data_IF_165204430276
#
_entry.id   IF_165204430276
#
_cell.length_a   1.000
_cell.length_b   1.000
_cell.length_c   1.000
_cell.angle_alpha   90.00
_cell.angle_beta   90.00
_cell.angle_gamma   90.00
#
_symmetry.space_group_name_H-M   'P 1'
#
loop_
_entity.id
_entity.type
_entity.pdbx_description
1 polymer ?
#
# COMPACT_ATOMS: atom_id res chain seq x y z
N UNK A 1 -8.25 -33.50 27.06
CA UNK A 1 -9.44 -31.90 27.35
C UNK A 1 -8.59 -31.04 26.97
N UNK A 2 -9.30 -30.10 26.57
CA UNK A 2 -8.43 -28.75 25.61
C UNK A 2 -7.92 -28.32 26.89
N UNK A 3 -6.19 -27.72 27.09
CA UNK A 3 -5.92 -27.00 27.78
C UNK A 3 -5.98 -25.75 28.08
N UNK A 4 -5.97 -24.60 29.08
CA UNK A 4 -6.32 -23.59 28.72
C UNK A 4 -4.84 -22.89 28.11
N UNK A 5 -3.89 -23.26 27.66
CA UNK A 5 -2.84 -23.04 26.83
C UNK A 5 -3.49 -23.26 25.26
N UNK A 6 -3.68 -24.34 24.75
CA UNK A 6 -4.34 -24.51 23.50
C UNK A 6 -5.33 -23.73 23.55
N UNK A 7 -6.83 -23.11 24.29
CA UNK A 7 -7.25 -22.21 24.01
C UNK A 7 -6.96 -21.28 24.10
N UNK A 8 -5.76 -20.55 24.64
CA UNK A 8 -5.12 -19.38 24.94
C UNK A 8 -4.95 -18.81 22.92
N UNK A 9 -4.18 -20.05 22.45
CA UNK A 9 -3.54 -19.99 20.99
C UNK A 9 -4.32 -20.31 20.07
N UNK A 10 -5.24 -20.82 19.99
CA UNK A 10 -6.43 -20.89 19.28
C UNK A 10 -7.17 -19.40 19.06
N UNK A 11 -7.47 -18.71 20.31
CA UNK A 11 -7.86 -17.90 20.71
C UNK A 11 -7.22 -16.59 19.38
N UNK A 12 -5.93 -16.53 19.94
CA UNK A 12 -4.83 -15.69 19.27
C UNK A 12 -4.57 -15.91 17.76
N UNK A 13 -4.55 -16.73 17.34
CA UNK A 13 -4.44 -17.52 16.23
C UNK A 13 -6.26 -16.59 14.93
N UNK A 14 -7.37 -17.12 16.05
CA UNK A 14 -8.19 -16.32 15.47
C UNK A 14 -8.46 -14.95 15.34
N UNK A 15 -7.85 -14.35 16.21
CA UNK A 15 -7.69 -12.98 16.30
C UNK A 15 -6.54 -12.23 15.27
N UNK A 16 -5.74 -13.25 15.19
CA UNK A 16 -4.42 -13.13 14.03
C UNK A 16 -5.74 -13.30 12.48
N UNK A 17 -5.91 -14.21 12.88
CA UNK A 17 -6.29 -14.54 11.27
C UNK A 17 -7.86 -13.45 11.11
N UNK A 18 -8.39 -12.41 11.79
CA UNK A 18 -9.55 -12.20 11.18
C UNK A 18 -8.46 -10.10 11.39
N UNK A 19 -6.90 -10.09 11.53
CA UNK A 19 -6.62 -9.12 11.45
C UNK A 19 -6.68 -8.09 12.93
N UNK A 20 -7.68 -8.27 13.56
CA UNK A 20 -7.76 -7.78 14.91
C UNK A 20 -6.68 -7.56 15.49
N UNK A 21 -5.92 -8.60 16.16
CA UNK A 21 -4.56 -8.69 16.38
C UNK A 21 -3.26 -8.03 16.03
N UNK A 22 -3.46 -7.60 14.62
CA UNK A 22 -2.47 -6.69 13.93
C UNK A 22 -3.27 -5.36 14.02
N UNK A 23 -4.43 -4.79 14.25
CA UNK A 23 -4.82 -3.60 14.43
C UNK A 23 -4.38 -2.80 16.04
N UNK A 24 -4.96 -3.89 16.62
CA UNK A 24 -3.77 -3.93 18.51
C UNK A 24 -2.62 -3.62 18.02
N UNK A 25 -2.13 -4.00 18.24
CA UNK A 25 -0.70 -4.06 17.98
C UNK A 25 -0.32 -2.78 16.70
N UNK A 26 -0.78 -2.74 15.89
CA UNK A 26 -0.76 -1.20 15.06
C UNK A 26 -0.58 -0.05 15.94
N UNK A 27 -1.99 -0.04 16.64
CA UNK A 27 -2.28 1.14 17.50
C UNK A 27 -1.31 1.08 18.47
N UNK A 28 -0.98 0.10 19.63
CA UNK A 28 -0.11 -0.01 20.56
C UNK A 28 1.79 0.77 19.67
N UNK A 29 1.50 0.50 18.88
CA UNK A 29 2.86 1.15 18.13
C UNK A 29 2.66 2.35 17.72
N UNK A 30 1.96 2.80 17.25
CA UNK A 30 1.64 4.31 17.15
C UNK A 30 1.28 5.28 18.20
N UNK A 31 0.82 4.57 19.83
CA UNK A 31 0.49 5.14 20.46
C UNK A 31 2.31 5.32 21.59
N UNK A 32 3.18 4.71 21.58
CA UNK A 32 4.43 4.34 21.79
C UNK A 32 5.60 5.43 21.19
N UNK A 33 5.20 5.13 19.51
CA UNK A 33 5.97 6.49 18.87
C UNK A 33 5.24 7.53 19.11
N UNK A 34 4.10 7.61 19.12
CA UNK A 34 3.85 9.60 19.66
C UNK A 34 4.40 9.33 20.77
N UNK A 35 4.38 8.66 21.81
CA UNK A 35 5.11 9.20 23.46
C UNK A 35 6.26 9.02 23.25
N UNK A 36 7.41 8.42 22.91
CA UNK A 36 8.81 9.27 22.46
C UNK A 36 9.08 9.98 21.25
N UNK A 37 7.84 10.27 20.98
CA UNK A 37 7.95 11.78 19.77
C UNK A 37 8.36 12.76 20.42
N UNK A 38 9.54 13.19 20.42
CA UNK A 38 10.10 14.51 20.91
C UNK A 38 9.80 16.21 20.18
N UNK A 39 8.28 16.40 20.76
CA UNK A 39 7.72 17.47 20.20
C UNK A 39 8.94 18.56 20.07
N UNK A 40 10.04 18.43 20.39
CA UNK A 40 10.87 19.98 19.83
C UNK A 40 11.96 19.17 18.87
N UNK A 41 11.88 17.89 18.19
CA UNK A 41 12.37 17.77 16.66
C UNK A 41 11.18 17.96 15.91
N UNK A 42 11.17 19.01 14.76
CA UNK A 42 10.15 19.33 13.49
C UNK A 42 10.86 18.15 12.71
N UNK A 43 9.97 16.96 12.51
CA UNK A 43 10.20 15.95 11.75
C UNK A 43 10.47 16.83 10.40
N UNK A 44 11.54 16.50 9.91
CA UNK A 44 11.78 17.38 8.60
C UNK A 44 10.81 17.46 7.22
N UNK A 45 10.35 18.73 6.80
CA UNK A 45 9.41 18.95 5.98
C UNK A 45 9.46 18.24 4.31
N UNK A 46 8.88 17.14 4.79
CA UNK A 46 8.93 15.91 3.28
C UNK A 46 8.94 16.74 2.33
N UNK A 47 10.01 16.68 1.36
CA UNK A 47 9.92 17.00 -0.18
C UNK A 47 8.61 16.63 -0.68
N UNK A 48 8.06 17.70 -1.93
CA UNK A 48 6.38 17.57 -2.64
C UNK A 48 6.43 16.02 -3.30
N UNK A 49 7.80 15.20 -3.41
CA UNK A 49 8.07 14.30 -4.10
C UNK A 49 8.10 13.09 -2.73
N UNK A 50 8.11 12.93 -1.92
CA UNK A 50 8.04 12.02 -0.88
C UNK A 50 6.93 11.87 -0.68
N UNK A 51 5.99 13.56 -0.42
CA UNK A 51 4.28 13.13 -0.20
C UNK A 51 3.46 12.90 -1.03
N UNK A 52 4.11 12.49 -2.64
CA UNK A 52 3.57 11.98 -3.76
C UNK A 52 3.47 10.46 -3.69
N UNK A 53 4.98 10.13 -3.41
CA UNK A 53 5.28 8.90 -3.47
C UNK A 53 4.28 8.13 -2.06
N UNK A 54 4.44 8.64 -0.88
CA UNK A 54 3.84 8.16 0.55
C UNK A 54 2.36 7.66 0.15
N UNK A 55 1.52 8.99 -0.99
CA UNK A 55 0.06 8.61 -1.01
C UNK A 55 -0.32 7.62 -2.26
N UNK A 56 0.86 7.68 -3.48
CA UNK A 56 0.86 6.02 -3.89
C UNK A 56 1.08 4.65 -2.89
N UNK A 57 1.71 4.51 -2.00
CA UNK A 57 2.18 3.52 -0.94
C UNK A 57 0.96 3.52 -0.53
N UNK A 58 0.18 4.66 -0.27
CA UNK A 58 -1.06 4.80 0.69
C UNK A 58 -2.27 3.94 -0.09
N UNK A 59 -2.54 4.49 -1.47
CA UNK A 59 -3.26 4.07 -2.29
C UNK A 59 -3.20 2.46 -2.64
N UNK A 60 -1.86 2.20 -2.79
CA UNK A 60 -1.57 0.24 -3.23
C UNK A 60 -1.87 -0.14 -2.04
N UNK A 61 -1.66 0.12 -0.45
CA UNK A 61 -2.18 -0.70 0.54
C UNK A 61 -3.70 -0.84 0.64
N UNK A 62 -4.37 0.47 0.41
CA UNK A 62 -5.71 0.72 0.58
C UNK A 62 -6.13 -0.60 -0.52
N UNK A 63 -5.82 -0.59 -2.23
CA UNK A 63 -6.51 -0.87 -3.22
C UNK A 63 -6.32 -2.75 -2.57
N UNK A 64 -5.46 -3.21 -2.23
CA UNK A 64 -4.93 -4.36 -1.65
C UNK A 64 -5.63 -4.84 0.03
N UNK A 65 -6.61 -3.86 0.54
CA UNK A 65 -6.85 -4.13 1.75
C UNK A 65 -5.66 -4.48 3.02
N UNK A 66 -5.42 -3.80 3.04
CA UNK A 66 -3.94 -4.10 3.98
C UNK A 66 -4.25 -2.64 5.19
N UNK A 67 -5.23 -2.66 5.77
CA UNK A 67 -5.51 -1.26 6.14
C UNK A 67 -4.70 -1.17 7.99
N UNK A 68 -4.41 -2.49 8.20
CA UNK A 68 -3.57 -2.97 9.39
C UNK A 68 -2.22 -2.00 9.17
N UNK A 69 -1.41 -2.49 7.83
CA UNK A 69 -0.44 -1.42 7.49
C UNK A 69 -0.38 -0.37 7.30
N UNK A 70 -1.32 0.14 6.29
CA UNK A 70 -2.63 1.95 6.30
C UNK A 70 -2.23 2.52 7.48
N UNK A 71 -2.91 2.22 8.66
CA UNK A 71 -2.73 2.63 9.79
C UNK A 71 -1.65 3.28 10.23
N UNK A 72 -0.87 2.53 10.12
CA UNK A 72 0.86 2.22 10.84
C UNK A 72 1.36 2.86 9.97
N UNK A 73 1.89 3.01 8.92
CA UNK A 73 2.36 3.81 7.60
C UNK A 73 1.49 5.42 7.83
N UNK A 74 0.82 5.63 8.16
CA UNK A 74 -0.03 7.07 8.16
C UNK A 74 0.69 7.69 8.93
N UNK A 75 0.65 7.28 10.60
CA UNK A 75 0.89 7.41 11.80
C UNK A 75 2.68 7.66 11.81
N UNK A 76 3.36 7.05 10.91
CA UNK A 76 4.60 6.42 11.00
C UNK A 76 5.11 7.68 9.31
N UNK A 77 4.20 8.52 8.37
CA UNK A 77 4.75 9.11 7.52
C UNK A 77 4.38 10.41 7.96
N UNK A 78 3.53 10.91 8.74
CA UNK A 78 3.03 12.08 9.27
C UNK A 78 2.03 12.86 8.05
N UNK A 79 1.71 11.78 7.26
CA UNK A 79 0.86 11.91 6.41
C UNK A 79 -0.92 13.09 6.76
N UNK A 80 -1.16 13.32 6.11
CA UNK A 80 -3.01 13.70 6.49
C UNK A 80 -3.64 12.62 6.53
N UNK A 81 -4.63 12.96 7.42
CA UNK A 81 -5.59 11.97 7.55
C UNK A 81 -6.74 11.46 6.23
N UNK A 82 -6.57 12.92 5.51
CA UNK A 82 -7.85 12.82 4.01
C UNK A 82 -6.72 12.44 3.11
N UNK A 83 -6.97 11.74 2.42
CA UNK A 83 -5.81 10.94 0.97
C UNK A 83 -6.20 11.75 0.39
N UNK A 84 -5.08 12.44 -1.06
CA UNK A 84 -4.98 13.05 -2.18
C UNK A 84 -6.43 12.19 -3.05
N UNK A 85 -6.85 12.67 -3.64
CA UNK A 85 -7.32 12.47 -4.76
C UNK A 85 -6.88 11.43 -5.99
N UNK A 86 -7.50 10.95 -6.22
CA UNK A 86 -6.54 9.88 -7.67
C UNK A 86 -6.60 10.35 -8.65
N UNK A 87 -7.65 11.37 -9.21
CA UNK A 87 -7.23 12.11 -10.59
C UNK A 87 -6.11 13.26 -10.03
N UNK A 88 -6.00 14.04 -9.00
CA UNK A 88 -4.87 14.93 -8.42
C UNK A 88 -3.51 13.96 -8.84
N UNK A 89 -3.08 13.10 -7.87
CA UNK A 89 -2.13 12.10 -8.45
C UNK A 89 -2.40 11.95 -9.57
N UNK A 90 -2.83 11.25 -10.57
CA UNK A 90 -2.92 11.12 -11.95
C UNK A 90 -2.26 12.10 -12.71
N UNK A 91 -3.00 13.72 -12.70
CA UNK A 91 -2.52 14.54 -13.19
C UNK A 91 -1.15 14.88 -12.84
N UNK A 92 -0.39 15.01 -11.64
CA UNK A 92 0.40 15.29 -10.91
C UNK A 92 1.71 14.28 -11.54
N UNK A 93 1.69 13.25 -11.74
CA UNK A 93 2.67 12.13 -11.95
C UNK A 93 2.33 11.55 -13.85
N UNK A 94 1.63 13.08 -14.25
CA UNK A 94 1.23 12.76 -15.95
C UNK A 94 1.10 11.56 -16.41
N UNK A 95 0.21 10.73 -15.13
CA UNK A 95 -0.42 9.46 -16.00
C UNK A 95 -1.72 9.56 -16.73
N UNK A 96 -2.04 8.91 -17.62
CA UNK A 96 -3.44 9.37 -18.42
C UNK A 96 -3.73 7.55 -17.82
N UNK A 97 -4.76 7.75 -17.31
CA UNK A 97 -5.87 6.46 -16.83
C UNK A 97 -6.88 6.68 -17.81
N UNK A 98 -6.60 5.05 -18.04
CA UNK A 98 -7.97 4.48 -19.37
C UNK A 98 -8.58 3.85 -18.30
N UNK A 99 -10.10 3.09 -18.70
CA UNK A 99 -10.43 2.15 -18.13
C UNK A 99 -9.93 1.28 -17.23
N UNK A 100 -9.75 0.55 -17.92
CA UNK A 100 -8.37 -0.69 -17.70
C UNK A 100 -7.42 -0.40 -16.92
N UNK A 101 -6.90 1.00 -16.59
CA UNK A 101 -5.93 1.28 -15.62
C UNK A 101 -6.60 1.37 -14.25
N UNK A 102 -7.98 1.67 -13.87
CA UNK A 102 -8.88 1.73 -12.71
C UNK A 102 -8.69 0.34 -11.94
N UNK A 103 -8.53 -0.83 -12.69
CA UNK A 103 -8.68 -2.00 -12.10
C UNK A 103 -7.20 -2.46 -11.43
N UNK A 104 -5.70 -1.66 -11.38
CA UNK A 104 -4.78 -1.36 -10.74
C UNK A 104 -4.51 -0.31 -10.07
N UNK A 105 -3.55 -0.09 -9.13
CA UNK A 105 -3.44 0.93 -8.41
C UNK A 105 -2.55 1.87 -9.21
N UNK A 106 -2.44 3.29 -8.70
CA UNK A 106 -1.89 3.84 -9.87
C UNK A 106 -0.10 4.08 -9.61
N UNK A 107 0.38 3.37 -8.81
CA UNK A 107 2.08 2.88 -8.14
C UNK A 107 1.92 1.69 -9.29
N UNK A 108 1.42 0.52 -9.61
CA UNK A 108 2.07 -0.10 -10.73
C UNK A 108 1.61 0.15 -11.94
N UNK A 109 0.62 1.30 -12.11
CA UNK A 109 0.81 1.50 -14.15
C UNK A 109 1.47 1.91 -14.65
N UNK A 110 2.94 2.39 -14.29
CA UNK A 110 3.79 2.25 -15.28
C UNK A 110 4.49 0.63 -15.55
N UNK A 111 4.70 0.15 -14.53
CA UNK A 111 4.75 -1.50 -14.32
C UNK A 111 3.95 -2.42 -15.30
N UNK A 112 2.31 -1.89 -15.81
CA UNK A 112 1.81 -2.82 -15.90
C UNK A 112 1.51 -2.12 -17.16
N UNK A 113 2.06 -1.23 -17.70
CA UNK A 113 2.23 -0.46 -19.46
C UNK A 113 3.76 -1.16 -19.83
N UNK A 114 4.76 -1.45 -19.25
CA UNK A 114 5.87 -2.33 -19.24
C UNK A 114 5.61 -3.44 -19.61
N UNK A 115 5.02 -4.31 -18.64
CA UNK A 115 4.56 -5.57 -18.54
C UNK A 115 3.93 -6.03 -19.98
N UNK A 116 2.89 -5.22 -20.41
CA UNK A 116 1.93 -5.28 -21.55
C UNK A 116 2.92 -5.26 -22.85
N UNK A 117 3.77 -4.20 -22.47
CA UNK A 117 4.52 -3.96 -24.22
C UNK A 117 5.17 -4.84 -23.93
N UNK A 118 5.80 -5.73 -23.13
CA UNK A 118 6.78 -6.55 -23.38
C UNK A 118 6.25 -8.04 -23.92
N UNK A 119 4.95 -8.43 -23.20
CA UNK A 119 3.52 -9.62 -23.69
C UNK A 119 3.41 -9.30 -25.41
N UNK A 120 3.43 -7.91 -25.87
CA UNK A 120 2.81 -7.73 -27.04
C UNK A 120 4.13 -7.78 -28.42
N UNK A 121 5.09 -7.64 -27.56
CA UNK A 121 6.37 -7.98 -28.14
C UNK A 121 7.30 -9.46 -28.32
N UNK A 122 6.52 -10.29 -27.30
CA UNK A 122 6.70 -11.43 -27.16
C UNK A 122 5.80 -12.21 -28.37
N UNK A 123 4.65 -11.73 -28.07
CA UNK A 123 3.56 -12.42 -29.70
C UNK A 123 3.74 -11.79 -30.80
N UNK A 124 4.73 -10.50 -30.61
CA UNK A 124 4.69 -10.81 -32.55
C UNK A 124 6.28 -11.34 -32.65
N UNK A 125 7.18 -11.59 -31.65
CA UNK A 125 8.12 -12.29 -32.46
C UNK A 125 7.73 -14.04 -32.12
N UNK A 126 6.70 -14.00 -31.71
CA UNK A 126 6.40 -15.83 -31.61
C UNK A 126 5.42 -16.03 -32.64
N UNK A 127 4.85 -15.25 -33.55
CA UNK A 127 4.03 -14.88 -34.51
C UNK A 127 4.87 -15.12 -35.73
N UNK A 128 6.14 -14.05 -35.85
CA UNK A 128 6.69 -14.10 -37.21
C UNK A 128 7.82 -15.52 -37.09
N UNK A 129 7.94 -16.49 -35.54
CA UNK A 129 8.67 -17.56 -36.13
C UNK A 129 8.14 -18.77 -35.87
N UNK A 130 6.64 -18.77 -35.75
CA UNK A 130 5.12 -19.29 -36.33
C UNK A 130 4.94 -19.37 -37.60
N UNK A 131 5.76 -18.14 -38.38
CA UNK A 131 4.92 -17.98 -39.66
C UNK A 131 6.15 -18.77 -41.29
N UNK A 132 6.00 -19.69 -41.06
CA UNK A 132 6.01 -20.60 -42.63
C UNK A 132 5.92 -22.06 -42.45
#
# INVERSE_FOLDING_TARGET
MATVAELKAALKEALARRGALGQVRARVRAEVFAALDDPGEPRPAAPRETLLLNELIREYLQFHRHNASASVFLAESGQPEIPLDREFLAKELHVVEDPSSRSVPLFGLPASHLIKATKWKLLQTQNMVCGF
#
